data_IF_285989695767
#
_entry.id   IF_285989695767
#
_cell.length_a   1.000
_cell.length_b   1.000
_cell.length_c   1.000
_cell.angle_alpha   90.00
_cell.angle_beta   90.00
_cell.angle_gamma   90.00
#
_symmetry.space_group_name_H-M   'P 1'
#
loop_
_entity.id
_entity.type
_entity.pdbx_description
1 polymer ?
#
# COMPACT_ATOMS: atom_id res chain seq x y z
N UNK A 1 19.67 16.67 -81.42
CA UNK A 1 17.70 16.08 -80.97
C UNK A 1 17.57 14.33 -80.47
N UNK A 2 17.01 14.61 -79.26
CA UNK A 2 17.04 13.36 -78.75
C UNK A 2 18.24 11.93 -78.64
N UNK A 3 18.52 11.62 -77.49
CA UNK A 3 18.80 11.54 -76.07
C UNK A 3 17.82 11.22 -76.03
N UNK A 4 16.89 9.99 -75.95
CA UNK A 4 16.04 8.93 -75.13
C UNK A 4 16.13 7.46 -75.86
N UNK A 5 17.10 6.39 -75.07
CA UNK A 5 16.44 5.24 -74.98
C UNK A 5 17.76 4.00 -73.90
N UNK A 6 18.65 4.83 -73.53
CA UNK A 6 19.40 4.40 -72.74
C UNK A 6 19.56 4.54 -71.01
N UNK A 7 17.85 4.41 -70.42
CA UNK A 7 17.33 4.67 -69.24
C UNK A 7 16.68 3.31 -68.89
N UNK A 8 17.06 2.20 -69.10
CA UNK A 8 16.36 1.03 -68.73
C UNK A 8 17.43 -0.33 -68.25
N UNK A 9 17.60 0.05 -67.38
CA UNK A 9 19.00 -0.89 -66.46
C UNK A 9 19.56 -0.63 -65.32
N UNK A 10 19.14 -0.16 -64.33
CA UNK A 10 19.30 0.64 -63.00
C UNK A 10 18.68 1.07 -61.93
N UNK A 11 17.56 -0.03 -61.95
CA UNK A 11 17.13 0.80 -60.37
C UNK A 11 15.96 -0.63 -59.94
N UNK A 12 16.33 -1.90 -59.70
CA UNK A 12 16.54 -3.11 -59.09
C UNK A 12 16.54 -2.72 -57.57
N UNK A 13 15.86 -2.18 -56.84
CA UNK A 13 15.17 -2.85 -55.39
C UNK A 13 16.18 -2.59 -54.24
N UNK A 14 17.04 -1.55 -54.08
CA UNK A 14 17.53 -1.67 -52.61
C UNK A 14 15.88 -1.34 -51.54
N UNK A 15 15.29 -2.75 -51.48
CA UNK A 15 14.40 -3.21 -50.34
C UNK A 15 15.64 -2.70 -49.11
N UNK A 16 15.53 -2.06 -48.09
CA UNK A 16 16.05 -1.75 -46.99
C UNK A 16 15.91 -2.93 -45.92
N UNK A 17 16.69 -3.81 -45.85
CA UNK A 17 16.58 -4.95 -45.44
C UNK A 17 15.42 -5.02 -43.98
N UNK A 18 14.54 -5.55 -44.07
CA UNK A 18 13.27 -5.34 -43.19
C UNK A 18 14.26 -5.99 -42.06
N UNK A 19 13.84 -4.33 -40.70
CA UNK A 19 14.52 -5.19 -39.61
C UNK A 19 13.52 -5.84 -38.71
N UNK A 20 13.85 -7.03 -38.49
CA UNK A 20 13.79 -7.72 -37.89
C UNK A 20 13.16 -7.12 -36.38
N UNK A 21 11.66 -7.52 -36.42
CA UNK A 21 11.28 -6.92 -35.02
C UNK A 21 11.93 -7.32 -33.95
N UNK A 22 12.44 -6.01 -33.39
CA UNK A 22 13.16 -6.29 -31.95
C UNK A 22 12.35 -7.07 -31.02
N UNK A 23 12.22 -7.70 -30.53
CA UNK A 23 11.66 -8.24 -29.93
C UNK A 23 11.61 -8.19 -28.57
N UNK A 24 10.69 -7.29 -27.95
CA UNK A 24 10.76 -7.13 -26.43
C UNK A 24 10.25 -7.70 -25.40
N UNK A 25 11.63 -8.17 -24.16
CA UNK A 25 11.08 -8.63 -23.01
C UNK A 25 10.18 -7.77 -21.94
N UNK A 26 9.18 -8.40 -21.98
CA UNK A 26 7.95 -8.01 -21.07
C UNK A 26 8.58 -8.46 -19.76
N UNK A 27 9.18 -8.02 -18.49
CA UNK A 27 9.28 -8.64 -17.19
C UNK A 27 8.45 -8.27 -16.54
N UNK A 28 7.92 -9.25 -15.85
CA UNK A 28 7.37 -9.41 -14.44
C UNK A 28 7.64 -9.58 -13.11
N UNK A 29 8.04 -8.83 -12.38
CA UNK A 29 8.33 -9.00 -11.42
C UNK A 29 7.33 -8.75 -9.92
N UNK A 30 7.83 -9.21 -8.64
CA UNK A 30 7.22 -9.13 -7.70
C UNK A 30 6.38 -10.34 -7.08
N UNK A 31 6.09 -10.10 -5.41
CA UNK A 31 5.99 -11.34 -4.66
C UNK A 31 4.76 -12.12 -5.21
N UNK A 32 4.58 -13.59 -4.53
CA UNK A 32 3.41 -14.35 -4.77
C UNK A 32 2.11 -13.77 -4.56
N UNK A 33 0.98 -13.68 -5.29
CA UNK A 33 -0.17 -13.47 -4.92
C UNK A 33 -0.34 -12.35 -5.59
N UNK A 34 0.87 -11.10 -6.19
CA UNK A 34 0.55 -10.16 -6.94
C UNK A 34 -0.22 -10.20 -8.21
N UNK A 35 -0.34 -10.97 -9.14
CA UNK A 35 -1.22 -11.22 -10.03
C UNK A 35 -0.51 -11.22 -11.32
N UNK A 36 0.84 -11.48 -11.38
CA UNK A 36 1.54 -11.79 -12.59
C UNK A 36 1.06 -11.93 -13.85
N UNK A 37 0.97 -13.68 -13.61
CA UNK A 37 0.36 -14.26 -14.35
C UNK A 37 -1.10 -14.01 -15.47
N UNK A 38 -1.74 -13.64 -14.50
CA UNK A 38 -3.48 -13.20 -14.67
C UNK A 38 -3.56 -11.76 -15.91
N UNK A 39 -2.53 -10.69 -14.73
CA UNK A 39 -2.09 -9.81 -15.63
C UNK A 39 -1.46 -10.03 -17.35
N UNK A 40 -0.29 -10.83 -17.42
CA UNK A 40 0.06 -11.34 -18.56
C UNK A 40 -0.85 -12.06 -19.71
N UNK A 41 -1.72 -12.78 -18.99
CA UNK A 41 -2.64 -13.22 -19.63
C UNK A 41 -3.44 -12.69 -20.04
N UNK A 42 -3.94 -11.70 -19.51
CA UNK A 42 -5.04 -9.98 -20.12
C UNK A 42 -4.24 -9.29 -21.11
N UNK A 43 -3.18 -9.25 -21.08
CA UNK A 43 -2.28 -8.44 -21.72
C UNK A 43 -2.36 -9.36 -23.25
N UNK A 44 -2.18 -10.77 -23.27
CA UNK A 44 -2.21 -11.60 -24.26
C UNK A 44 -3.36 -11.57 -24.91
N UNK A 45 -4.32 -11.63 -24.13
CA UNK A 45 -5.95 -11.72 -24.53
C UNK A 45 -5.75 -13.41 -24.26
N UNK A 46 -5.28 -14.04 -24.14
CA UNK A 46 -5.43 -15.28 -23.96
C UNK A 46 -4.22 -16.33 -22.78
N UNK A 47 -4.81 -17.00 -21.95
CA UNK A 47 -4.33 -17.94 -21.15
C UNK A 47 -2.97 -18.53 -21.46
N UNK A 48 -1.77 -17.78 -21.82
CA UNK A 48 -0.50 -18.67 -21.94
C UNK A 48 0.25 -18.82 -21.08
N UNK A 49 0.25 -18.46 -19.38
CA UNK A 49 0.55 -18.68 -18.16
C UNK A 49 -0.81 -19.67 -17.05
N UNK A 50 -0.70 -20.23 -16.44
CA UNK A 50 -1.23 -21.05 -15.84
C UNK A 50 -1.60 -19.68 -14.67
N UNK A 51 -2.62 -19.09 -14.26
CA UNK A 51 -3.39 -18.47 -13.33
C UNK A 51 -4.29 -19.22 -12.37
N UNK A 52 -4.35 -18.59 -11.24
CA UNK A 52 -4.95 -18.95 -10.33
C UNK A 52 -5.19 -19.23 -8.99
N UNK A 53 -5.70 -19.50 -7.94
CA UNK A 53 -5.82 -19.15 -6.42
C UNK A 53 -4.73 -20.19 -6.21
N UNK A 54 -3.81 -20.08 -5.37
CA UNK A 54 -2.84 -20.90 -4.48
C UNK A 54 -2.95 -20.72 -3.15
N UNK A 55 -2.75 -21.79 -2.22
CA UNK A 55 -2.33 -21.71 -0.95
C UNK A 55 -1.23 -22.00 -0.25
N UNK A 56 -0.15 -21.01 0.42
CA UNK A 56 0.63 -21.09 1.10
C UNK A 56 1.64 -20.36 0.39
N UNK A 57 1.98 -20.68 -0.87
CA UNK A 57 3.00 -19.96 -2.46
C UNK A 57 2.64 -19.22 -3.07
N UNK A 58 3.23 -19.31 -4.44
CA UNK A 58 2.74 -18.69 -5.84
C UNK A 58 3.15 -19.96 -6.90
N UNK A 59 1.90 -19.61 -7.88
CA UNK A 59 1.94 -20.94 -8.83
C UNK A 59 2.70 -21.07 -9.70
N UNK A 60 3.48 -20.00 -9.86
CA UNK A 60 4.40 -19.68 -10.42
C UNK A 60 5.79 -20.46 -9.67
N UNK A 61 6.05 -21.30 -9.91
CA UNK A 61 7.78 -21.58 -9.74
C UNK A 61 8.73 -22.14 -9.72
N UNK A 62 8.57 -21.47 -11.52
CA UNK A 62 9.83 -21.48 -11.96
C UNK A 62 9.92 -20.32 -13.18
N UNK A 63 11.11 -19.86 -13.74
CA UNK A 63 10.94 -18.78 -14.87
C UNK A 63 10.46 -19.73 -15.75
N UNK A 64 9.19 -18.96 -16.86
CA UNK A 64 8.50 -19.05 -17.96
C UNK A 64 8.59 -17.98 -19.15
N UNK A 65 8.86 -18.43 -19.79
CA UNK A 65 8.47 -17.17 -21.08
C UNK A 65 7.82 -17.65 -22.54
N UNK A 66 7.00 -16.92 -23.00
CA UNK A 66 6.22 -17.03 -23.95
C UNK A 66 6.44 -16.19 -25.22
N UNK A 67 6.25 -16.28 -26.47
CA UNK A 67 6.08 -15.24 -27.35
C UNK A 67 5.13 -15.10 -27.55
N UNK A 68 4.29 -13.95 -27.80
CA UNK A 68 2.51 -13.40 -28.30
C UNK A 68 3.18 -12.35 -28.60
N UNK A 69 2.42 -11.82 -30.46
CA UNK A 69 2.36 -10.72 -30.74
C UNK A 69 3.87 -9.89 -30.60
N UNK A 70 4.66 -10.34 -31.20
CA UNK A 70 6.00 -9.61 -30.87
C UNK A 70 6.73 -9.29 -30.14
N UNK A 71 6.24 -9.71 -28.95
CA UNK A 71 6.06 -9.26 -27.27
C UNK A 71 6.23 -10.82 -27.05
N UNK A 72 8.06 -10.85 -26.05
CA UNK A 72 8.26 -11.88 -25.21
C UNK A 72 7.90 -11.50 -23.79
N UNK A 73 6.88 -12.19 -23.21
CA UNK A 73 6.15 -12.01 -22.17
C UNK A 73 7.26 -13.24 -20.99
N UNK A 74 7.44 -12.49 -20.03
CA UNK A 74 8.30 -13.76 -18.98
C UNK A 74 7.52 -13.08 -17.50
N UNK A 75 7.22 -14.51 -16.93
CA UNK A 75 6.72 -14.21 -15.25
C UNK A 75 7.66 -14.75 -15.04
N UNK A 76 7.49 -14.73 -13.40
CA UNK A 76 8.85 -15.19 -12.81
C UNK A 76 8.07 -15.69 -10.97
N UNK A 77 8.93 -16.47 -10.52
CA UNK A 77 8.29 -16.82 -8.88
C UNK A 77 8.68 -15.30 -8.38
N UNK A 78 8.03 -15.34 -6.91
CA UNK A 78 8.18 -14.24 -6.26
C UNK A 78 9.16 -14.30 -5.07
N UNK A 79 9.88 -13.56 -4.96
CA UNK A 79 11.06 -13.39 -3.66
C UNK A 79 10.53 -13.85 -2.20
N UNK A 80 9.50 -13.16 -1.85
CA UNK A 80 8.89 -13.79 -0.16
C UNK A 80 7.76 -14.91 -0.34
N UNK A 81 7.88 -15.80 -1.44
CA UNK A 81 7.98 -17.14 -1.23
C UNK A 81 8.81 -17.98 -0.64
N UNK A 82 8.76 -18.34 0.71
CA UNK A 82 9.04 -19.21 1.75
C UNK A 82 10.14 -20.21 1.15
N UNK A 83 9.40 -21.01 0.57
CA UNK A 83 9.36 -22.29 0.14
C UNK A 83 10.50 -22.41 -0.97
N UNK A 84 10.55 -21.51 -1.69
CA UNK A 84 11.20 -21.42 -3.11
C UNK A 84 12.60 -20.49 -3.46
N UNK A 85 12.58 -19.35 -1.87
CA UNK A 85 13.20 -18.01 -2.61
C UNK A 85 14.79 -18.52 -3.02
N UNK A 86 15.69 -19.55 -2.50
CA UNK A 86 16.39 -19.61 -3.61
C UNK A 86 16.33 -19.78 -5.34
N UNK A 87 15.28 -20.79 -5.28
CA UNK A 87 14.71 -20.69 -6.69
C UNK A 87 14.64 -19.67 -7.36
N UNK A 88 13.44 -18.64 -6.67
CA UNK A 88 13.25 -17.05 -6.98
C UNK A 88 14.36 -16.32 -7.50
N UNK A 89 15.41 -15.84 -6.50
CA UNK A 89 16.15 -15.91 -6.70
C UNK A 89 17.26 -15.75 -7.64
N UNK A 90 17.04 -17.20 -8.66
CA UNK A 90 18.21 -17.36 -9.50
C UNK A 90 17.34 -17.52 -10.84
N UNK A 91 16.09 -17.95 -10.43
CA UNK A 91 15.39 -17.97 -11.75
C UNK A 91 14.82 -16.13 -12.64
N UNK A 92 14.90 -15.16 -11.49
CA UNK A 92 14.76 -13.81 -11.48
C UNK A 92 16.48 -13.25 -12.53
N UNK A 93 17.28 -13.95 -11.50
CA UNK A 93 18.86 -13.16 -12.42
C UNK A 93 18.82 -14.37 -13.90
N UNK A 94 18.50 -15.32 -13.75
CA UNK A 94 18.32 -16.01 -15.26
C UNK A 94 17.36 -14.98 -16.60
N UNK A 95 16.36 -14.64 -15.70
CA UNK A 95 15.18 -13.67 -16.74
C UNK A 95 15.52 -12.38 -16.91
N UNK A 96 16.75 -11.93 -16.49
CA UNK A 96 17.22 -10.52 -16.65
C UNK A 96 18.73 -11.08 -17.34
N UNK A 97 19.31 -12.13 -17.08
CA UNK A 97 20.28 -12.61 -18.00
C UNK A 97 20.02 -12.95 -19.69
N UNK A 98 18.84 -12.72 -19.95
CA UNK A 98 18.41 -13.10 -21.42
C UNK A 98 19.17 -11.69 -22.33
N UNK A 99 19.35 -12.01 -23.44
CA UNK A 99 19.77 -10.70 -24.20
C UNK A 99 18.58 -9.88 -24.85
N UNK A 100 18.79 -8.65 -24.80
CA UNK A 100 17.69 -8.10 -25.79
C UNK A 100 17.27 -6.90 -24.95
N UNK A 101 16.04 -5.83 -25.42
CA UNK A 101 15.62 -4.69 -24.25
C UNK A 101 14.42 -5.20 -23.52
N UNK A 102 14.37 -5.13 -22.53
CA UNK A 102 13.78 -4.71 -21.58
C UNK A 102 12.78 -4.03 -21.10
N UNK A 103 11.28 -4.04 -20.97
CA UNK A 103 10.39 -3.45 -20.07
C UNK A 103 10.23 -4.32 -18.59
N UNK A 104 10.72 -3.49 -17.56
CA UNK A 104 10.36 -4.46 -16.34
C UNK A 104 9.41 -3.85 -15.71
N UNK A 105 8.50 -4.15 -15.05
CA UNK A 105 7.03 -4.62 -14.40
C UNK A 105 7.46 -4.87 -13.25
N UNK A 106 7.24 -3.73 -11.95
CA UNK A 106 7.40 -4.55 -10.86
C UNK A 106 5.76 -4.46 -10.29
N UNK A 107 5.40 -5.53 -9.79
CA UNK A 107 3.49 -5.92 -8.87
C UNK A 107 4.07 -5.80 -7.78
N UNK A 108 3.31 -4.40 -7.39
CA UNK A 108 2.77 -4.13 -5.87
C UNK A 108 1.64 -4.61 -5.15
N UNK A 109 1.47 -4.22 -3.86
CA UNK A 109 0.10 -4.44 -3.71
C UNK A 109 -0.42 -3.04 -2.26
N UNK A 110 -1.53 -2.74 -2.41
CA UNK A 110 -1.49 -1.91 -1.32
C UNK A 110 -2.87 -2.30 -0.39
N UNK A 111 -2.13 -2.80 1.00
CA UNK A 111 -2.65 -3.37 1.90
C UNK A 111 -3.51 -2.39 2.86
N UNK A 112 -5.01 -1.83 3.34
CA UNK A 112 -5.48 -1.17 3.68
C UNK A 112 -4.99 0.47 3.40
N UNK A 113 -4.42 0.64 2.17
CA UNK A 113 -3.96 1.94 1.68
C UNK A 113 -1.93 1.96 1.60
N UNK A 114 -1.69 0.83 2.53
CA UNK A 114 -0.09 1.20 2.34
C UNK A 114 0.35 0.25 1.48
N UNK A 115 2.07 0.79 0.73
CA UNK A 115 2.41 -0.11 0.60
C UNK A 115 3.14 -1.00 0.93
N UNK A 116 3.24 -2.51 0.55
CA UNK A 116 3.54 -3.48 1.21
C UNK A 116 5.41 -3.79 1.10
N UNK A 117 5.81 -3.58 2.34
CA UNK A 117 7.77 -3.57 2.21
C UNK A 117 8.21 -4.70 1.63
N UNK A 118 7.66 -6.12 1.44
CA UNK A 118 7.95 -7.10 0.71
C UNK A 118 8.08 -7.07 -0.56
N UNK A 119 6.98 -6.12 -1.00
CA UNK A 119 6.97 -5.42 -2.65
C UNK A 119 8.25 -4.67 -3.31
N UNK A 120 8.32 -3.95 -2.08
CA UNK A 120 9.51 -2.63 -2.50
C UNK A 120 11.09 -3.43 -2.24
N UNK A 121 11.47 -4.42 -1.20
CA UNK A 121 12.03 -5.13 -0.89
C UNK A 121 12.58 -5.77 -2.00
N UNK A 122 11.54 -6.38 -3.27
CA UNK A 122 11.95 -6.74 -4.39
C UNK A 122 12.45 -5.74 -5.19
N UNK A 123 11.47 -4.86 -5.37
CA UNK A 123 12.46 -3.52 -6.61
C UNK A 123 13.38 -3.58 -6.16
N UNK A 124 13.88 -3.19 -5.07
CA UNK A 124 15.13 -2.78 -4.55
C UNK A 124 16.48 -3.82 -4.51
N UNK A 125 16.36 -5.16 -4.27
CA UNK A 125 17.47 -6.39 -4.32
C UNK A 125 17.09 -6.42 -5.85
N UNK A 126 16.29 -6.61 -6.87
CA UNK A 126 16.61 -6.77 -8.51
C UNK A 126 16.98 -5.69 -8.81
N UNK A 127 16.74 -4.52 -8.61
CA UNK A 127 17.54 -2.97 -9.30
C UNK A 127 18.85 -3.13 -8.94
N UNK A 128 18.96 -3.55 -7.54
CA UNK A 128 20.04 -3.72 -7.07
C UNK A 128 21.38 -4.43 -7.91
N UNK A 129 20.90 -5.81 -8.27
CA UNK A 129 21.38 -6.71 -8.73
C UNK A 129 22.31 -6.50 -10.09
N UNK A 130 21.64 -5.39 -10.91
CA UNK A 130 21.88 -4.93 -12.22
C UNK A 130 22.81 -3.45 -11.76
N UNK A 131 24.03 -3.89 -12.84
CA UNK A 131 25.54 -2.75 -12.81
C UNK A 131 25.00 -1.59 -13.63
N UNK A 132 23.82 -1.31 -13.50
CA UNK A 132 23.58 0.04 -14.57
C UNK A 132 23.03 1.04 -13.84
N UNK A 133 23.70 2.12 -14.19
CA UNK A 133 23.44 3.67 -13.38
C UNK A 133 22.32 4.34 -12.51
N UNK A 134 21.50 3.98 -14.26
CA UNK A 134 20.06 4.39 -14.41
C UNK A 134 19.14 3.13 -15.03
N UNK A 135 18.71 2.54 -13.91
CA UNK A 135 17.44 1.76 -14.47
C UNK A 135 16.00 2.49 -14.89
N UNK A 136 15.53 2.61 -15.58
CA UNK A 136 13.65 3.16 -15.71
C UNK A 136 13.57 1.43 -15.59
N UNK A 137 11.82 1.68 -14.79
CA UNK A 137 11.03 1.07 -14.99
C UNK A 137 9.66 1.02 -14.50
N UNK A 138 8.74 0.50 -14.57
CA UNK A 138 7.37 0.74 -14.11
C UNK A 138 7.06 -0.14 -13.09
N UNK A 139 6.12 0.54 -11.87
CA UNK A 139 5.23 0.12 -11.03
C UNK A 139 3.94 -0.25 -11.27
N UNK A 140 3.57 -1.64 -11.11
CA UNK A 140 2.17 -1.73 -11.45
C UNK A 140 1.37 -2.11 -10.11
N UNK A 141 0.27 -1.60 -9.68
CA UNK A 141 -0.61 -1.55 -8.14
C UNK A 141 -1.51 -2.25 -8.63
N UNK A 142 -1.75 -3.51 -8.51
CA UNK A 142 -3.12 -4.37 -8.60
C UNK A 142 -3.85 -4.50 -7.27
N UNK A 143 -4.76 -5.10 -7.90
CA UNK A 143 -5.75 -5.47 -7.08
C UNK A 143 -6.55 -4.12 -6.01
N UNK A 144 -6.21 -3.04 -6.61
CA UNK A 144 -7.12 -1.68 -6.00
C UNK A 144 -8.26 -1.60 -5.92
N UNK A 145 -8.65 -1.52 -4.38
CA UNK A 145 -10.08 -1.56 -4.11
C UNK A 145 -10.94 -0.42 -4.68
N UNK A 146 -12.12 -0.32 -5.20
CA UNK A 146 -12.65 0.63 -5.93
C UNK A 146 -13.06 2.19 -5.04
N UNK A 147 -13.21 2.34 -4.06
CA UNK A 147 -13.01 3.27 -3.28
C UNK A 147 -11.35 3.91 -3.14
N UNK A 148 -10.72 3.00 -2.99
CA UNK A 148 -9.31 3.81 -3.08
C UNK A 148 -8.58 3.66 -4.42
N UNK A 149 -9.30 3.04 -5.47
CA UNK A 149 -8.69 3.25 -7.21
C UNK A 149 -9.47 4.40 -7.61
N UNK A 150 -10.67 4.98 -6.67
CA UNK A 150 -11.19 6.65 -7.32
C UNK A 150 -9.91 7.56 -6.26
N UNK A 151 -10.04 7.27 -5.19
CA UNK A 151 -8.96 8.61 -4.81
C UNK A 151 -7.53 8.64 -4.99
N UNK A 152 -6.63 7.40 -5.96
CA UNK A 152 -6.04 7.20 -6.64
C UNK A 152 -5.97 8.20 -8.08
N UNK A 153 -6.75 7.56 -8.72
CA UNK A 153 -7.27 8.53 -9.62
C UNK A 153 -7.47 10.02 -9.97
N UNK A 154 -8.13 10.34 -8.83
CA UNK A 154 -8.16 12.04 -8.64
C UNK A 154 -7.19 12.63 -8.17
N UNK A 155 -5.77 11.87 -7.94
CA UNK A 155 -4.49 12.53 -7.80
C UNK A 155 -4.67 13.26 -6.68
N UNK A 156 -4.74 13.32 -5.54
CA UNK A 156 -5.06 14.07 -4.63
C UNK A 156 -3.56 13.81 -3.25
N UNK A 157 -3.62 14.34 -2.39
CA UNK A 157 -2.98 14.43 -1.28
C UNK A 157 -2.53 12.97 -0.91
N UNK A 158 -3.58 11.74 -0.86
CA UNK A 158 -3.01 10.76 -0.59
C UNK A 158 -2.72 9.81 -1.44
N UNK A 159 -2.79 9.86 -3.11
CA UNK A 159 -2.14 9.46 -4.07
C UNK A 159 -0.62 9.66 -3.84
N UNK A 160 -0.50 11.38 -4.02
CA UNK A 160 0.97 11.71 -3.55
C UNK A 160 1.63 11.42 -2.12
N UNK A 161 1.17 11.02 -0.96
CA UNK A 161 1.43 9.85 -0.32
C UNK A 161 2.19 8.82 -0.54
N UNK A 162 1.19 7.71 -1.68
CA UNK A 162 1.32 6.29 -1.87
C UNK A 162 2.10 6.54 -2.86
N UNK A 163 2.64 7.40 -4.08
CA UNK A 163 3.42 7.33 -4.60
C UNK A 163 5.16 7.62 -4.14
N UNK A 164 4.73 8.58 -3.22
CA UNK A 164 6.13 9.00 -1.98
C UNK A 164 6.22 7.68 -1.16
N UNK A 165 5.79 6.65 -0.68
CA UNK A 165 6.20 6.00 -0.12
C UNK A 165 6.70 4.45 -1.25
N UNK A 166 6.08 4.05 -2.44
CA UNK A 166 6.36 3.50 -3.53
C UNK A 166 8.31 3.65 -4.14
N UNK A 167 8.16 5.09 -3.53
CA UNK A 167 9.78 5.77 -3.82
C UNK A 167 10.62 6.33 -2.84
N UNK A 168 10.26 5.67 -1.46
CA UNK A 168 10.98 5.57 -0.52
C UNK A 168 12.72 4.80 -0.78
N UNK A 169 12.42 3.76 -1.86
CA UNK A 169 13.88 2.92 -2.21
C UNK A 169 14.76 4.18 -2.90
N UNK A 170 16.03 3.43 -3.08
CA UNK A 170 16.68 4.00 -3.94
C UNK A 170 16.81 4.43 -5.19
N UNK A 171 16.38 3.11 -5.77
CA UNK A 171 15.67 3.18 -7.04
C UNK A 171 14.07 4.51 -7.12
N UNK A 172 13.58 4.52 -8.27
CA UNK A 172 12.47 5.64 -7.99
C UNK A 172 12.05 5.52 -9.65
N UNK A 173 10.54 5.71 -9.82
CA UNK A 173 10.03 5.89 -10.98
C UNK A 173 8.50 6.31 -11.14
N UNK A 174 8.71 7.74 -11.98
CA UNK A 174 7.21 7.86 -12.19
C UNK A 174 6.29 7.20 -13.06
N UNK A 175 6.59 6.35 -13.42
CA UNK A 175 5.55 5.03 -14.17
C UNK A 175 5.01 4.53 -13.15
N UNK A 176 3.87 4.84 -12.98
CA UNK A 176 3.33 3.99 -11.69
C UNK A 176 1.72 3.81 -12.16
N UNK A 177 1.03 2.45 -12.58
CA UNK A 177 -0.41 2.29 -12.85
C UNK A 177 -1.12 1.80 -11.49
N UNK A 178 -2.40 1.96 -11.50
CA UNK A 178 -3.16 1.57 -10.69
C UNK A 178 -4.14 0.44 -11.01
N UNK A 179 -4.28 -0.91 -11.23
CA UNK A 179 -5.36 -1.58 -11.68
C UNK A 179 -6.10 -1.64 -10.77
N UNK A 180 -7.50 -1.65 -10.81
CA UNK A 180 -8.62 -2.08 -10.10
C UNK A 180 -8.67 -3.40 -9.76
N UNK A 181 -9.24 -4.00 -8.93
CA UNK A 181 -10.02 -5.26 -8.66
C UNK A 181 -11.46 -5.27 -9.87
N UNK A 182 -10.99 -6.27 -10.56
CA UNK A 182 -11.83 -6.48 -12.11
C UNK A 182 -12.71 -7.83 -11.40
N UNK A 183 -13.83 -7.89 -11.31
CA UNK A 183 -14.78 -8.58 -11.08
C UNK A 183 -14.50 -10.31 -11.46
N UNK A 184 -14.25 -9.84 -13.44
CA UNK A 184 -14.50 -11.24 -13.87
C UNK A 184 -12.65 -11.94 -13.61
N UNK A 185 -12.48 -11.72 -13.01
CA UNK A 185 -11.19 -12.06 -12.34
C UNK A 185 -10.65 -12.67 -11.15
N UNK A 186 -11.74 -12.26 -10.14
CA UNK A 186 -11.94 -12.47 -8.62
C UNK A 186 -11.78 -13.91 -8.61
N UNK A 187 -11.10 -14.40 -7.93
CA UNK A 187 -10.64 -16.00 -7.53
C UNK A 187 -11.18 -17.03 -8.38
N UNK A 188 -10.94 -16.57 -9.71
CA UNK A 188 -11.30 -17.35 -11.24
C UNK A 188 -9.58 -17.94 -11.41
N UNK A 189 -9.66 -19.04 -12.16
CA UNK A 189 -8.61 -19.53 -12.82
C UNK A 189 -8.16 -20.00 -14.20
N UNK A 190 -7.24 -19.34 -14.55
CA UNK A 190 -7.01 -18.73 -15.78
C UNK A 190 -7.85 -18.24 -16.69
N UNK A 191 -8.46 -16.70 -15.83
CA UNK A 191 -9.28 -15.89 -16.73
C UNK A 191 -8.61 -14.95 -17.07
N UNK A 192 -9.24 -14.18 -18.30
CA UNK A 192 -8.61 -13.06 -18.85
C UNK A 192 -9.83 -12.44 -19.35
N UNK A 193 -9.23 -11.23 -19.55
CA UNK A 193 -9.95 -9.82 -19.72
C UNK A 193 -9.74 -8.72 -19.99
N UNK A 194 -10.35 -7.65 -20.40
CA UNK A 194 -9.85 -6.21 -21.38
C UNK A 194 -9.06 -5.78 -20.01
N UNK A 195 -8.21 -5.38 -19.85
CA UNK A 195 -7.22 -4.36 -18.88
C UNK A 195 -8.34 -2.87 -19.48
N UNK A 196 -7.68 -2.17 -18.34
CA UNK A 196 -8.45 -0.20 -18.60
C UNK A 196 -7.83 -0.06 -19.54
N UNK A 197 -7.89 0.74 -20.36
CA UNK A 197 -7.55 1.16 -21.64
C UNK A 197 -6.63 1.99 -21.38
N UNK A 198 -6.22 2.62 -20.29
CA UNK A 198 -5.19 3.39 -19.50
C UNK A 198 -3.41 2.57 -19.28
N UNK A 199 -4.40 1.42 -18.61
CA UNK A 199 -3.14 0.47 -18.11
C UNK A 199 -2.44 -0.26 -18.96
N UNK A 200 -3.44 -0.77 -20.23
CA UNK A 200 -2.99 -1.23 -21.08
C UNK A 200 -2.09 -0.43 -22.22
N UNK A 201 -2.12 1.10 -22.36
CA UNK A 201 -1.73 1.82 -22.90
C UNK A 201 -0.38 2.12 -22.36
N UNK A 202 -0.31 2.45 -20.78
CA UNK A 202 1.12 2.21 -20.57
C UNK A 202 1.99 1.65 -20.32
N UNK A 203 1.49 0.22 -20.08
CA UNK A 203 2.32 -1.25 -20.55
C UNK A 203 2.91 -1.24 -21.91
N UNK A 204 2.04 -1.19 -22.97
CA UNK A 204 2.53 -1.38 -24.51
C UNK A 204 3.23 -0.17 -24.92
N UNK A 205 3.13 1.23 -24.34
CA UNK A 205 3.14 2.03 -25.56
C UNK A 205 4.37 2.97 -24.50
N UNK A 206 3.91 3.18 -23.10
CA UNK A 206 4.64 4.48 -22.54
C UNK A 206 5.44 3.64 -20.92
N UNK A 207 5.68 2.43 -21.04
CA UNK A 207 6.34 1.74 -19.82
C UNK A 207 7.75 2.00 -20.88
N UNK A 208 9.08 2.51 -19.69
CA UNK A 208 10.32 2.65 -20.44
C UNK A 208 10.41 1.57 -20.80
N UNK A 209 12.08 1.38 -21.77
CA UNK A 209 12.70 0.32 -22.16
C UNK A 209 14.18 0.44 -21.36
N UNK A 210 14.93 -0.58 -21.37
CA UNK A 210 16.38 -0.16 -21.01
C UNK A 210 16.92 -1.79 -21.74
N UNK A 211 18.13 -1.77 -22.50
CA UNK A 211 19.34 -2.74 -22.85
C UNK A 211 19.68 -3.21 -21.70
N UNK A 212 19.62 -4.88 -21.00
CA UNK A 212 20.53 -5.22 -20.02
C UNK A 212 21.23 -6.40 -20.79
N UNK A 213 22.71 -6.02 -20.38
CA UNK A 213 23.75 -7.19 -20.56
C UNK A 213 23.80 -8.34 -20.11
N UNK A 214 24.01 -9.57 -19.96
CA UNK A 214 23.73 -10.57 -19.15
C UNK A 214 25.13 -10.66 -18.36
N UNK A 215 26.38 -9.44 -18.86
CA UNK A 215 27.37 -9.30 -18.12
C UNK A 215 27.05 -8.20 -17.15
N UNK A 216 26.05 -7.37 -16.94
CA UNK A 216 26.20 -6.41 -16.01
C UNK A 216 24.79 -6.70 -14.86
N UNK A 217 24.93 -8.29 -14.66
CA UNK A 217 23.36 -8.89 -14.03
C UNK A 217 24.70 -9.64 -13.38
N UNK A 218 24.23 -9.47 -11.74
CA UNK A 218 24.61 -10.10 -10.11
C UNK A 218 23.76 -11.32 -9.96
N UNK A 219 23.91 -12.05 -9.21
CA UNK A 219 23.09 -13.19 -8.82
C UNK A 219 22.40 -12.21 -7.56
N UNK A 220 21.02 -12.51 -7.37
CA UNK A 220 20.10 -11.99 -6.45
C UNK A 220 20.67 -12.72 -4.81
N UNK A 221 20.89 -12.17 -3.76
CA UNK A 221 21.29 -12.72 -2.71
C UNK A 221 19.51 -12.74 -1.62
N UNK A 222 19.37 -13.78 -1.12
CA UNK A 222 18.16 -14.21 -0.10
C UNK A 222 18.41 -13.04 1.36
N UNK A 223 19.92 -12.42 1.65
CA UNK A 223 20.04 -11.76 2.59
C UNK A 223 19.72 -10.96 2.76
N UNK A 224 20.49 -10.06 1.46
CA UNK A 224 19.87 -8.54 1.45
C UNK A 224 18.45 -8.49 1.00
N UNK A 225 17.64 -9.61 0.81
CA UNK A 225 16.01 -9.59 0.41
C UNK A 225 15.15 -9.20 1.81
N UNK A 226 15.65 -9.79 2.96
CA UNK A 226 15.49 -9.52 4.66
C UNK A 226 15.67 -8.69 4.89
N UNK A 227 16.96 -8.07 5.19
CA UNK A 227 17.74 -7.02 5.31
C UNK A 227 16.34 -5.99 4.67
N UNK A 228 16.82 -5.50 3.75
CA UNK A 228 15.94 -4.61 2.92
C UNK A 228 14.62 -4.33 3.24
N UNK A 229 13.40 -5.19 3.34
CA UNK A 229 12.50 -5.30 3.89
C UNK A 229 12.23 -4.74 5.57
N UNK A 230 13.37 -5.22 6.13
CA UNK A 230 13.19 -4.46 7.56
C UNK A 230 13.93 -2.82 7.35
N UNK A 231 14.18 -2.75 6.74
CA UNK A 231 15.46 -1.17 6.58
C UNK A 231 14.26 -0.62 5.84
N UNK A 232 12.78 -0.87 5.01
CA UNK A 232 12.17 0.22 4.42
C UNK A 232 11.09 -0.29 4.88
N UNK A 233 10.49 -0.99 5.64
CA UNK A 233 9.41 -0.85 6.85
C UNK A 233 9.65 0.17 7.36
N UNK A 234 10.81 0.36 8.20
CA UNK A 234 11.31 1.32 9.26
C UNK A 234 11.25 2.67 8.78
N UNK A 235 11.52 2.60 7.11
CA UNK A 235 11.83 3.85 6.30
C UNK A 235 10.24 4.39 6.23
N UNK A 236 9.49 3.57 5.75
CA UNK A 236 8.24 3.80 5.23
C UNK A 236 7.06 4.45 7.07
N UNK A 237 7.13 3.41 8.00
CA UNK A 237 7.10 4.27 9.29
C UNK A 237 7.31 5.76 10.05
N UNK A 238 8.92 5.65 9.52
CA UNK A 238 9.44 7.23 10.08
C UNK A 238 9.08 7.86 8.72
N UNK A 239 8.36 8.33 7.47
CA UNK A 239 7.68 8.31 6.67
C UNK A 239 5.96 9.26 6.78
N UNK A 240 6.07 8.15 7.49
CA UNK A 240 4.22 8.19 7.42
C UNK A 240 4.27 8.88 8.92
N UNK A 241 5.02 8.84 10.13
CA UNK A 241 4.50 9.54 11.46
C UNK A 241 5.57 10.69 11.15
N UNK A 242 6.56 10.94 10.48
CA UNK A 242 7.38 12.78 10.37
C UNK A 242 6.51 12.81 9.43
N UNK A 243 5.63 14.22 9.59
CA UNK A 243 4.84 14.77 8.76
C UNK A 243 6.67 15.70 7.94
N UNK A 244 7.12 16.54 8.45
CA UNK A 244 8.41 17.21 7.92
C UNK A 244 9.43 16.40 6.54
N UNK A 245 9.73 15.46 7.46
CA UNK A 245 10.01 13.98 6.58
C UNK A 245 9.57 13.94 5.22
N UNK A 246 8.01 13.87 5.46
CA UNK A 246 7.45 13.42 4.15
C UNK A 246 7.27 14.44 3.25
N UNK A 247 7.01 15.73 3.75
CA UNK A 247 7.04 16.89 2.75
C UNK A 247 8.72 17.32 2.24
N UNK A 248 9.72 16.83 2.87
CA UNK A 248 11.14 16.71 2.36
C UNK A 248 10.87 15.90 1.33
N UNK A 249 10.99 14.83 1.60
CA UNK A 249 11.01 13.53 -0.09
C UNK A 249 10.06 13.94 -0.86
N UNK A 250 8.88 14.18 -0.84
CA UNK A 250 7.57 15.29 -1.61
C UNK A 250 8.52 15.83 -2.47
N UNK A 251 9.00 16.93 -1.82
CA UNK A 251 9.86 17.73 -2.72
C UNK A 251 11.38 17.23 -3.22
N UNK A 252 12.10 16.34 -2.45
CA UNK A 252 13.06 16.06 -3.87
C UNK A 252 12.63 15.19 -4.39
N UNK A 253 11.37 14.41 -4.72
CA UNK A 253 10.90 14.16 -5.78
C UNK A 253 10.52 14.50 -6.96
N UNK A 254 9.89 15.75 -6.29
CA UNK A 254 9.24 16.90 -6.81
C UNK A 254 10.21 17.50 -8.15
N UNK A 255 11.91 17.49 -7.85
CA UNK A 255 12.74 18.17 -8.40
C UNK A 255 13.35 17.15 -9.88
N UNK A 256 12.83 15.89 -10.00
CA UNK A 256 12.67 14.77 -10.44
C UNK A 256 12.03 15.25 -12.05
N UNK A 257 12.20 15.44 -13.32
CA UNK A 257 11.34 15.60 -14.73
C UNK A 257 10.66 14.58 -14.49
N UNK A 258 9.10 15.12 -14.63
CA UNK A 258 7.93 14.44 -15.52
C UNK A 258 7.64 13.68 -13.98
N UNK A 259 8.04 14.03 -12.69
CA UNK A 259 7.98 12.77 -11.53
C UNK A 259 6.09 12.80 -10.80
N UNK A 260 5.95 14.63 -10.57
CA UNK A 260 3.92 15.35 -10.54
C UNK A 260 3.61 15.49 -11.43
N UNK A 261 4.11 15.83 -12.24
CA UNK A 261 3.20 16.24 -13.26
C UNK A 261 1.77 16.73 -13.43
N UNK A 262 1.40 18.24 -13.70
CA UNK A 262 0.22 18.44 -13.30
C UNK A 262 -0.49 18.34 -12.02
N UNK A 263 0.15 17.56 -10.85
CA UNK A 263 -0.22 17.53 -9.73
C UNK A 263 -0.27 18.64 -8.51
N UNK A 264 0.97 19.18 -8.59
CA UNK A 264 1.28 20.05 -7.89
C UNK A 264 0.67 21.56 -7.85
N UNK A 265 0.02 21.96 -8.97
CA UNK A 265 -0.63 23.02 -9.52
C UNK A 265 -2.15 22.80 -8.12
N UNK A 266 -2.40 21.68 -7.95
CA UNK A 266 -3.69 21.58 -7.47
C UNK A 266 -2.93 21.67 -5.92
N UNK A 267 -2.42 21.10 -5.97
CA UNK A 267 -1.52 20.11 -4.04
C UNK A 267 -0.75 21.02 -3.70
N UNK A 268 -0.48 21.98 -4.01
CA UNK A 268 0.67 23.13 -3.57
C UNK A 268 -1.15 24.73 -2.84
N UNK A 269 -1.77 24.74 -3.56
CA UNK A 269 -3.07 25.19 -2.70
C UNK A 269 -3.28 24.46 -1.62
N UNK A 270 -3.42 23.47 -1.68
CA UNK A 270 -3.96 22.55 -0.05
C UNK A 270 -3.39 22.26 0.77
N UNK A 271 -1.43 21.73 1.04
CA UNK A 271 -0.55 22.24 1.44
C UNK A 271 -0.49 23.51 2.22
N UNK A 272 -0.72 24.53 1.94
CA UNK A 272 -1.00 25.67 2.67
C UNK A 272 -1.62 25.91 3.53
N UNK A 273 -3.43 24.82 3.35
CA UNK A 273 -4.72 25.44 4.30
C UNK A 273 -4.92 24.55 5.34
N UNK A 274 -4.29 23.24 4.66
CA UNK A 274 -4.95 21.92 5.66
C UNK A 274 -3.77 20.95 6.65
N UNK A 275 -2.93 21.64 6.95
CA UNK A 275 -1.84 21.14 7.89
C UNK A 275 -1.69 22.63 8.75
N UNK A 276 -2.67 22.78 9.18
CA UNK A 276 -2.49 23.65 10.80
C UNK A 276 -3.40 23.65 11.27
N UNK A 277 -4.60 22.43 11.75
CA UNK A 277 -5.07 22.30 13.06
C UNK A 277 -4.06 21.02 14.04
N UNK A 278 -3.61 21.71 15.29
CA UNK A 278 -3.20 20.35 16.36
C UNK A 278 -4.49 19.40 16.27
N UNK A 279 -4.69 18.08 16.45
CA UNK A 279 -6.21 17.29 16.95
C UNK A 279 -6.21 18.05 18.42
N UNK A 280 -6.75 18.95 18.46
CA UNK A 280 -7.37 19.40 20.43
C UNK A 280 -8.68 18.39 20.11
N UNK A 281 -8.64 17.31 21.34
CA UNK A 281 -10.12 16.71 22.04
C UNK A 281 -10.80 17.69 22.40
N UNK A 282 -11.03 18.48 22.40
CA UNK A 282 -12.71 19.04 23.19
C UNK A 282 -13.94 18.79 23.40
N UNK A 283 -13.43 17.19 23.85
CA UNK A 283 -15.60 17.08 24.81
C UNK A 283 -15.81 18.03 25.48
N UNK A 284 -16.62 19.06 25.16
CA UNK A 284 -17.78 18.98 25.82
C UNK A 284 -19.37 19.52 25.10
N UNK A 285 -20.10 19.32 26.34
CA UNK A 285 -21.44 19.43 25.95
C UNK A 285 -21.80 21.07 26.28
N UNK A 286 -22.71 21.35 24.89
CA UNK A 286 -23.65 22.10 25.86
C UNK A 286 -24.75 22.68 24.36
N UNK A 287 -25.94 21.93 24.77
CA UNK A 287 -27.30 22.29 24.46
C UNK A 287 -27.42 24.13 23.97
N UNK A 288 -27.94 24.78 22.94
CA UNK A 288 -29.24 25.58 23.25
C UNK A 288 -30.72 24.80 22.64
N UNK A 289 -31.62 24.86 23.54
CA UNK A 289 -32.79 25.15 23.25
C UNK A 289 -33.51 26.18 22.38
N UNK A 290 -34.23 25.94 21.16
CA UNK A 290 -35.11 27.09 20.64
C UNK A 290 -36.10 26.50 20.42
N UNK A 291 -37.35 26.84 20.78
CA UNK A 291 -38.67 26.11 20.56
C UNK A 291 -39.20 26.03 18.99
N UNK A 292 -40.25 25.32 18.51
CA UNK A 292 -41.41 25.60 17.74
C UNK A 292 -42.67 24.92 18.55
N UNK A 293 -43.83 25.11 18.30
CA UNK A 293 -45.07 24.11 19.05
C UNK A 293 -45.52 23.55 17.77
N UNK A 294 -46.18 22.53 17.95
CA UNK A 294 -48.02 22.27 17.68
C UNK A 294 -47.82 21.95 16.44
N UNK A 295 -48.59 20.31 16.28
CA UNK A 295 -49.57 19.91 15.23
C UNK A 295 -49.85 18.39 15.51
N UNK A 296 -50.78 17.41 15.86
CA UNK A 296 -50.94 16.53 15.52
C UNK A 296 -52.96 16.45 15.67
N UNK A 297 -53.90 15.58 15.60
CA UNK A 297 -53.17 14.43 14.32
C UNK A 297 -54.76 14.17 13.62
N UNK A 298 -54.65 13.45 12.35
CA UNK A 298 -55.68 12.41 11.60
C UNK A 298 -55.49 11.51 10.76
N UNK A 299 -56.04 11.09 10.48
CA UNK A 299 -57.03 9.99 11.08
C UNK A 299 -57.70 8.65 10.40
N UNK A 300 -57.94 7.54 10.68
CA UNK A 300 -57.64 6.14 10.08
C UNK A 300 -59.19 5.87 8.85
N UNK A 301 -59.72 5.65 8.14
CA UNK A 301 -60.26 4.78 7.39
C UNK A 301 -59.40 3.54 6.28
N UNK A 302 -60.15 2.56 5.70
CA UNK A 302 -61.46 1.75 5.88
C UNK A 302 -61.11 0.25 5.17
N UNK A 303 -61.59 -0.84 5.24
CA UNK A 303 -62.46 -1.24 5.88
C UNK A 303 -62.31 -3.08 5.67
N UNK A 304 -62.63 -3.99 6.57
CA UNK A 304 -62.78 -5.43 6.32
C UNK A 304 -63.89 -6.54 6.38
N UNK A 305 -64.52 -6.94 5.67
CA UNK A 305 -65.01 -7.86 5.55
C UNK A 305 -65.22 -9.57 5.15
N UNK A 306 -65.18 -10.41 5.70
CA UNK A 306 -66.12 -11.59 5.88
C UNK A 306 -66.47 -12.00 4.80
N UNK A 307 -66.65 -13.39 4.36
CA UNK A 307 -66.59 -14.56 4.87
C UNK A 307 -66.89 -15.59 4.33
N UNK A 308 -67.13 -16.90 4.92
CA UNK A 308 -67.35 -18.34 4.05
C UNK A 308 -65.91 -19.37 3.48
N UNK A 309 -65.74 -20.57 4.11
CA UNK A 309 -66.24 -21.39 5.01
C UNK A 309 -66.92 -22.88 4.22
N UNK A 310 -66.30 -23.66 4.70
CA UNK A 310 -66.92 -25.38 4.33
C UNK A 310 -66.22 -26.23 5.15
N UNK A 311 -67.14 -27.28 5.02
CA UNK A 311 -66.64 -28.29 6.12
C UNK A 311 -66.12 -29.38 5.90
N UNK A 312 -65.14 -30.34 6.54
CA UNK A 312 -64.69 -31.53 5.90
C UNK A 312 -65.39 -32.60 6.76
N UNK A 313 -65.21 -34.06 6.25
CA UNK A 313 -66.05 -34.85 6.33
C UNK A 313 -65.19 -36.54 6.62
N UNK A 314 -65.06 -37.36 7.59
CA UNK A 314 -63.74 -38.09 7.81
C UNK A 314 -64.20 -39.76 7.72
N UNK A 315 -64.16 -40.68 7.53
CA UNK A 315 -64.05 -41.93 7.27
C UNK A 315 -63.14 -43.12 6.73
N UNK A 316 -62.61 -44.12 7.36
CA UNK A 316 -62.41 -44.80 8.39
C UNK A 316 -60.92 -45.12 8.74
N UNK A 317 -61.42 -45.43 10.02
CA UNK A 317 -59.97 -46.08 10.91
C UNK A 317 -59.39 -47.92 10.41
N UNK A 318 -58.39 -48.23 11.12
CA UNK A 318 -57.73 -49.20 10.90
C UNK A 318 -56.06 -49.55 11.78
N UNK A 319 -56.32 -50.69 12.63
CA UNK A 319 -55.22 -50.75 13.91
C UNK A 319 -53.93 -51.47 13.39
N UNK A 320 -53.19 -51.11 14.01
CA UNK A 320 -52.17 -51.54 14.80
C UNK A 320 -50.81 -51.73 15.00
N UNK A 321 -50.55 -51.20 16.57
CA UNK A 321 -49.30 -52.06 17.11
C UNK A 321 -47.94 -51.59 17.06
N UNK A 322 -47.29 -50.30 17.40
CA UNK A 322 -45.69 -49.66 17.87
C UNK A 322 -44.50 -51.09 17.83
N UNK A 323 -43.47 -50.84 17.47
CA UNK A 323 -42.08 -50.67 18.26
C UNK A 323 -41.21 -49.42 17.50
N UNK A 324 -40.62 -49.18 18.54
CA UNK A 324 -39.60 -47.46 17.97
C UNK A 324 -38.67 -48.16 17.75
N UNK A 325 -38.03 -46.97 16.81
CA UNK A 325 -36.90 -46.76 16.50
C UNK A 325 -36.78 -45.00 15.78
N UNK A 326 -36.67 -44.24 16.33
CA UNK A 326 -36.54 -43.04 15.95
C UNK A 326 -35.33 -43.16 15.78
N UNK A 327 -34.76 -41.79 13.81
CA UNK A 327 -33.09 -41.89 13.54
C UNK A 327 -33.95 -41.44 12.21
N UNK A 328 -33.74 -39.74 12.54
CA UNK A 328 -33.96 -38.83 11.28
C UNK A 328 -33.02 -37.41 11.74
N UNK A 329 -32.29 -36.77 10.83
CA UNK A 329 -31.24 -36.10 11.07
C UNK A 329 -31.04 -34.62 11.21
N UNK A 330 -30.13 -34.42 11.95
CA UNK A 330 -29.85 -33.01 12.45
C UNK A 330 -30.23 -32.00 11.52
N UNK A 331 -30.43 -30.47 12.13
CA UNK A 331 -30.49 -29.16 11.28
C UNK A 331 -29.81 -28.38 12.32
N UNK A 332 -28.02 -28.09 12.19
CA UNK A 332 -26.99 -27.56 12.84
C UNK A 332 -27.36 -25.97 12.89
N UNK A 333 -28.01 -25.11 14.12
CA UNK A 333 -28.03 -23.55 13.80
C UNK A 333 -27.04 -23.53 14.51
N UNK A 334 -26.30 -22.01 13.94
CA UNK A 334 -25.37 -21.33 13.94
C UNK A 334 -25.53 -20.42 15.32
N UNK A 335 -24.35 -20.68 15.99
CA UNK A 335 -24.23 -20.12 17.43
C UNK A 335 -23.60 -18.91 17.87
N UNK A 336 -23.48 -17.95 18.14
CA UNK A 336 -22.80 -16.38 18.01
C UNK A 336 -21.58 -16.83 19.25
N UNK A 337 -20.69 -15.94 19.12
CA UNK A 337 -19.09 -15.73 19.91
C UNK A 337 -19.75 -15.68 21.18
N UNK A 338 -19.35 -16.14 22.61
CA UNK A 338 -19.58 -15.84 24.00
C UNK A 338 -18.10 -14.81 23.74
N UNK A 339 -18.47 -13.76 24.76
CA UNK A 339 -17.21 -12.64 25.43
C UNK A 339 -16.45 -13.22 26.14
N UNK A 340 -14.97 -13.34 26.20
CA UNK A 340 -14.01 -13.99 26.75
C UNK A 340 -14.28 -13.55 28.13
N UNK A 341 -13.82 -14.39 29.40
CA UNK A 341 -14.21 -14.53 30.95
C UNK A 341 -13.19 -13.05 31.11
N UNK A 342 -13.71 -12.39 32.79
CA UNK A 342 -12.62 -11.29 32.90
C UNK A 342 -11.22 -11.24 32.98
N UNK A 343 -11.22 -12.50 33.91
CA UNK A 343 -9.46 -13.01 33.94
C UNK A 343 -8.70 -12.23 32.90
N UNK A 344 -8.99 -12.90 31.52
CA UNK A 344 -8.37 -12.56 30.60
C UNK A 344 -8.07 -10.81 29.63
N UNK A 345 -8.71 -10.49 30.35
CA UNK A 345 -9.25 -8.91 29.98
C UNK A 345 -8.34 -8.27 30.61
N UNK A 346 -8.35 -8.57 32.22
CA UNK A 346 -7.31 -7.68 33.56
C UNK A 346 -5.73 -8.31 33.01
N UNK A 347 -5.59 -9.17 32.71
CA UNK A 347 -4.21 -9.87 31.95
C UNK A 347 -4.08 -9.11 31.28
N UNK A 348 -4.53 -8.63 29.66
CA UNK A 348 -4.20 -7.84 28.54
C UNK A 348 -4.02 -7.01 29.04
N UNK A 349 -5.33 -6.10 29.59
CA UNK A 349 -5.09 -4.86 30.34
C UNK A 349 -3.46 -4.60 31.01
N UNK A 350 -3.28 -5.21 32.03
CA UNK A 350 -1.99 -5.08 32.80
C UNK A 350 -0.63 -5.18 31.64
N UNK A 351 -0.70 -6.20 31.05
CA UNK A 351 0.29 -6.13 30.19
C UNK A 351 0.28 -4.85 28.85
N UNK A 352 -0.46 -4.28 28.60
CA UNK A 352 -0.39 -3.50 27.77
C UNK A 352 0.21 -1.95 28.41
N UNK A 353 -0.26 -1.89 29.86
CA UNK A 353 0.37 -0.70 30.84
C UNK A 353 1.78 -1.05 30.98
N UNK A 354 2.06 -2.54 31.55
CA UNK A 354 3.43 -3.09 31.20
C UNK A 354 4.61 -2.11 30.52
N UNK A 355 3.96 -2.73 29.07
CA UNK A 355 4.61 -2.41 28.03
C UNK A 355 4.21 -0.79 27.45
N UNK A 356 3.72 -0.06 27.88
CA UNK A 356 3.18 1.50 27.51
C UNK A 356 4.59 2.16 28.32
N UNK A 357 4.62 1.69 30.04
CA UNK A 357 5.43 2.26 30.75
C UNK A 357 6.68 1.92 30.25
N UNK A 358 7.46 0.48 29.93
CA UNK A 358 8.64 0.31 29.13
C UNK A 358 9.19 1.45 27.85
N UNK A 359 8.28 1.87 26.83
CA UNK A 359 8.20 2.30 26.01
C UNK A 359 8.82 4.13 26.56
N UNK A 360 7.91 4.69 27.49
CA UNK A 360 8.43 5.81 28.02
C UNK A 360 9.58 5.63 28.43
N UNK A 361 10.19 4.61 29.56
CA UNK A 361 11.28 4.67 30.26
C UNK A 361 12.64 4.96 29.07
N UNK A 362 12.68 3.80 27.78
CA UNK A 362 13.61 4.36 27.07
C UNK A 362 13.31 5.60 26.04
N UNK A 363 12.26 6.13 25.98
CA UNK A 363 11.79 7.10 25.12
C UNK A 363 12.89 8.09 26.57
N UNK A 364 13.15 8.28 27.22
CA UNK A 364 13.14 9.56 28.75
C UNK A 364 14.83 8.85 28.60
N UNK A 365 15.50 7.67 28.60
CA UNK A 365 16.64 7.60 28.11
C UNK A 365 17.67 7.81 26.86
N UNK A 366 16.56 7.71 25.94
CA UNK A 366 17.39 7.96 24.53
C UNK A 366 17.34 9.65 24.41
N UNK A 367 16.03 10.39 25.30
CA UNK A 367 16.36 11.88 25.08
C UNK A 367 17.43 12.27 26.04
N UNK A 368 17.76 11.92 27.25
CA UNK A 368 18.91 12.48 27.83
C UNK A 368 20.53 12.13 27.34
N UNK A 369 20.49 10.80 26.46
CA UNK A 369 21.41 10.41 25.80
C UNK A 369 21.47 11.47 24.73
N UNK A 370 20.63 11.59 23.64
CA UNK A 370 21.02 12.48 22.75
C UNK A 370 21.29 13.74 23.46
N UNK A 371 20.79 14.37 24.75
CA UNK A 371 21.13 15.23 25.32
C UNK A 371 22.66 15.47 25.40
N UNK A 372 23.16 14.41 25.93
CA UNK A 372 24.84 14.38 26.40
C UNK A 372 25.59 14.64 24.86
N UNK A 373 25.01 13.35 23.54
CA UNK A 373 25.60 13.55 22.14
C UNK A 373 25.68 15.13 22.04
N UNK A 374 24.73 15.76 22.35
CA UNK A 374 24.72 16.82 21.50
C UNK A 374 25.55 18.11 22.65
N UNK A 375 25.42 18.04 23.62
CA UNK A 375 26.32 18.93 24.69
C UNK A 375 27.67 18.44 24.06
N UNK A 376 28.49 17.17 23.98
CA UNK A 376 29.63 17.13 23.95
C UNK A 376 30.31 17.57 22.25
N UNK A 377 29.61 17.36 21.29
CA UNK A 377 29.39 18.05 19.75
C UNK A 377 29.86 19.89 19.94
N UNK A 378 29.18 20.08 21.10
CA UNK A 378 29.26 21.97 20.92
C UNK A 378 30.68 22.04 21.94
N UNK A 379 31.05 21.37 22.87
CA UNK A 379 32.32 21.22 23.40
C UNK A 379 33.51 21.07 22.13
N UNK A 380 33.53 19.92 21.19
CA UNK A 380 34.52 19.49 19.98
C UNK A 380 34.15 20.68 19.19
N UNK A 381 33.22 21.24 18.69
CA UNK A 381 33.27 22.11 17.82
C UNK A 381 34.15 23.69 18.18
N UNK A 382 34.21 24.00 19.37
CA UNK A 382 34.77 24.67 20.32
C UNK A 382 33.18 25.81 20.45
N UNK A 383 32.50 25.75 20.66
CA UNK A 383 31.10 26.74 20.39
C UNK A 383 30.56 26.75 21.99
N UNK A 384 31.40 25.86 22.78
CA UNK A 384 30.78 25.61 24.02
C UNK A 384 32.47 25.16 25.03
N UNK A 385 32.44 26.02 26.23
CA UNK A 385 33.87 25.40 27.11
C UNK A 385 32.94 24.07 27.63
N UNK A 386 34.43 23.38 28.27
CA UNK A 386 33.62 21.96 28.53
C UNK A 386 32.78 22.54 30.26
N UNK A 387 33.40 23.46 31.11
CA UNK A 387 32.75 23.83 32.17
C UNK A 387 31.30 24.12 32.18
N UNK A 388 30.50 24.31 30.94
CA UNK A 388 28.84 24.88 30.51
C UNK A 388 28.03 23.03 30.14
N UNK A 389 28.65 22.14 30.37
CA UNK A 389 28.25 20.78 30.08
C UNK A 389 26.79 20.74 31.47
N UNK A 390 27.08 21.23 32.88
CA UNK A 390 26.44 20.81 33.45
C UNK A 390 25.17 22.65 34.04
N UNK A 391 25.25 23.42 32.63
CA UNK A 391 24.48 24.02 32.73
C UNK A 391 23.47 24.04 31.58
N UNK A 392 23.16 22.88 30.71
CA UNK A 392 22.18 22.41 29.84
C UNK A 392 21.27 22.44 30.71
N UNK A 393 19.97 22.73 29.90
CA UNK A 393 18.58 22.44 31.00
C UNK A 393 18.21 20.87 30.40
N UNK A 394 17.93 20.13 31.40
CA UNK A 394 17.08 18.72 31.24
C UNK A 394 16.14 19.01 30.73
N UNK A 395 16.30 18.11 30.02
CA UNK A 395 15.21 17.62 29.05
C UNK A 395 13.58 17.18 29.79
N UNK A 396 12.33 18.06 29.46
CA UNK A 396 11.37 17.22 30.85
C UNK A 396 10.89 15.93 30.61
N UNK A 397 11.03 15.37 31.55
CA UNK A 397 10.74 13.94 31.29
C UNK A 397 9.29 13.74 30.98
N UNK A 398 9.23 12.73 30.11
CA UNK A 398 7.75 12.29 30.03
C UNK A 398 7.29 11.73 31.09
N UNK A 399 6.65 11.39 31.77
CA UNK A 399 5.57 11.11 33.44
C UNK A 399 5.22 9.74 32.58
N UNK A 400 5.06 8.95 34.10
CA UNK A 400 4.07 7.39 33.20
C UNK A 400 2.81 7.51 34.32
N UNK A 401 1.81 6.99 34.03
CA UNK A 401 0.63 7.07 34.18
C UNK A 401 0.62 6.07 35.49
N UNK A 402 0.27 7.20 36.60
CA UNK A 402 0.42 7.06 38.02
C UNK A 402 2.22 7.44 38.80
N UNK A 403 2.72 8.27 37.95
CA UNK A 403 3.32 9.63 38.47
C UNK A 403 2.88 10.02 39.57
N UNK A 404 3.29 10.79 40.77
CA UNK A 404 3.00 11.42 41.74
C UNK A 404 3.34 13.00 40.96
N UNK A 405 1.80 13.84 40.50
CA UNK A 405 2.06 15.62 40.04
C UNK A 405 2.79 15.80 40.75
N UNK A 406 4.51 16.06 40.41
CA UNK A 406 4.88 17.19 40.69
C UNK A 406 4.69 18.57 40.77
N UNK A 407 4.33 19.16 41.31
CA UNK A 407 3.43 20.59 41.42
C UNK A 407 5.28 22.16 41.61
N UNK A 408 5.87 21.76 40.72
CA UNK A 408 6.91 22.56 40.31
C UNK A 408 6.73 24.31 40.23
N UNK A 409 6.80 25.00 41.07
CA UNK A 409 6.34 26.64 41.08
C UNK A 409 7.13 26.98 39.75
N UNK A 410 6.85 27.39 38.66
CA UNK A 410 7.08 28.27 37.32
C UNK A 410 5.79 28.75 36.64
N UNK A 411 5.02 29.40 37.19
CA UNK A 411 4.20 29.81 35.81
C UNK A 411 3.15 31.02 36.80
N UNK A 412 3.62 32.15 37.63
CA UNK A 412 2.59 32.79 38.07
C UNK A 412 1.67 33.71 37.05
N UNK A 413 0.91 32.97 36.00
CA UNK A 413 0.58 34.07 35.36
C UNK A 413 -0.56 35.41 35.54
N UNK A 414 -0.09 36.86 35.34
CA UNK A 414 -0.47 37.91 35.86
C UNK A 414 -1.94 37.94 34.96
N UNK A 415 -2.74 38.35 35.78
CA UNK A 415 -4.28 39.25 35.00
C UNK A 415 -4.22 40.33 35.45
N UNK A 416 -5.19 41.22 34.02
CA UNK A 416 -5.87 42.23 34.38
C UNK A 416 -7.12 41.67 34.81
N UNK A 417 -7.80 42.20 35.79
CA UNK A 417 -9.31 42.36 35.83
C UNK A 417 -10.06 43.10 34.85
N UNK A 418 -11.63 43.12 34.73
CA UNK A 418 -12.35 43.86 33.42
C UNK A 418 -11.73 45.15 33.56
N UNK A 419 -11.67 46.26 34.35
CA UNK A 419 -10.87 47.88 34.52
C UNK A 419 -10.05 47.57 33.76
N UNK A 420 -9.08 46.79 34.42
CA UNK A 420 -7.55 46.94 33.02
C UNK A 420 -5.80 47.06 34.59
N UNK A 421 -6.38 46.65 35.74
CA UNK A 421 -5.42 46.46 36.77
C UNK A 421 -4.79 45.25 37.08
N UNK A 422 -3.96 45.16 37.32
CA UNK A 422 -2.51 43.68 38.03
C UNK A 422 -3.51 43.56 39.10
N UNK A 423 -4.14 42.66 39.73
CA UNK A 423 -4.32 41.92 41.07
C UNK A 423 -3.90 40.49 40.59
N UNK A 424 -3.68 40.42 41.94
CA UNK A 424 -3.01 38.83 42.43
C UNK A 424 -4.07 37.81 43.26
N UNK A 425 -4.41 36.98 43.13
CA UNK A 425 -5.28 36.06 43.36
C UNK A 425 -4.57 35.47 45.13
N UNK A 426 -5.65 35.34 45.62
CA UNK A 426 -4.90 34.99 47.34
C UNK A 426 -4.21 33.31 47.11
#
# INVERSE_FOLDING_TARGET
PKLTSLQHQMDASLVPASATPSLHNFLFLGNPGTGKSTLINCLAGTSIFKSGLSYGGGLTKEFQKRIHDNVQYMDTPGLADRDIQENAAAAITEALSQSGMYKLFFMVRLENGRVVSDDLATIEVVLSSIDLKEIPFTVLINNVKKRQYAQMMEKGPDFVKVVTLINSTKHTTSHIAFIPVIDALDEEDNAVTKLPPDVEHLIRFHAPTVEISPNDVRSIRIEDFKKVSEELREEQEKLLNDTALMKRRIAELSTKPNFFSCTWRKVAALFDEHIMQPVVQCTHSRRPNADIRTAKPQENKHFDSADDGIVAHAVDTGTMDAVNTTGAPNVIAEEKPQPSPPNEQNETMNLAHNISGKNIERYNDRAQELQTEAGERLVEIGVAPPSNLSKIPELQRVQHVGDPVLHTEAFRLRYLDDDGDEAMQP
#
